data_IF_379765177249
#
_entry.id   IF_379765177249
#
_cell.length_a   1.000
_cell.length_b   1.000
_cell.length_c   1.000
_cell.angle_alpha   90.00
_cell.angle_beta   90.00
_cell.angle_gamma   90.00
#
_symmetry.space_group_name_H-M   'P 1'
#
loop_
_entity.id
_entity.type
_entity.pdbx_description
1 polymer ?
#
# COMPACT_ATOMS: atom_id res chain seq x y z
N UNK A 1 3.46 7.30 31.13
CA UNK A 1 3.05 6.44 30.35
C UNK A 1 3.63 7.47 28.95
N UNK A 2 4.78 6.77 27.87
CA UNK A 2 5.49 7.34 26.79
C UNK A 2 4.24 7.45 26.06
N UNK A 3 4.20 8.53 25.45
CA UNK A 3 3.85 8.69 24.22
C UNK A 3 4.16 7.70 23.13
N UNK A 4 2.99 7.33 22.26
CA UNK A 4 2.93 6.30 21.70
C UNK A 4 3.71 6.90 20.40
N UNK A 5 4.37 6.71 19.29
CA UNK A 5 4.90 7.21 18.20
C UNK A 5 3.86 6.67 16.82
N UNK A 6 3.83 7.48 15.99
CA UNK A 6 2.85 7.33 14.74
C UNK A 6 3.41 5.63 14.48
N UNK A 7 4.16 5.66 13.81
CA UNK A 7 4.59 4.16 13.60
C UNK A 7 4.24 3.15 14.62
N UNK A 8 4.01 2.99 16.24
CA UNK A 8 3.47 2.53 16.98
C UNK A 8 2.24 2.64 16.76
N UNK A 9 1.32 3.34 16.49
CA UNK A 9 -0.30 3.48 16.45
C UNK A 9 -0.80 2.62 15.31
N UNK A 10 0.26 3.07 14.33
CA UNK A 10 -0.05 2.76 12.58
C UNK A 10 -0.03 0.93 13.11
N UNK A 11 1.33 0.39 13.42
CA UNK A 11 1.26 -1.14 13.60
C UNK A 11 0.29 -1.63 14.62
N UNK A 12 -0.51 -1.30 15.68
CA UNK A 12 -1.56 -1.32 16.29
C UNK A 12 -2.74 -1.54 15.40
N UNK A 13 -2.76 -0.65 14.45
CA UNK A 13 -4.23 -0.82 13.32
C UNK A 13 -3.41 -1.54 12.43
N UNK A 14 -2.68 -1.87 12.03
CA UNK A 14 -2.27 -2.90 11.21
C UNK A 14 -1.99 -5.04 12.22
N UNK A 15 -1.95 -4.75 13.21
CA UNK A 15 -1.74 -6.25 13.91
C UNK A 15 -3.79 -6.63 14.01
N UNK A 16 -4.42 -5.35 14.41
CA UNK A 16 -6.25 -5.11 14.42
C UNK A 16 -6.67 -5.72 13.23
N UNK A 17 -7.71 -5.78 13.03
CA UNK A 17 -8.54 -5.56 11.79
C UNK A 17 -8.64 -4.80 10.79
N UNK A 18 -8.18 -3.47 11.24
CA UNK A 18 -8.76 -2.08 10.75
C UNK A 18 -7.82 -2.65 9.33
N UNK A 19 -6.22 -3.27 9.22
CA UNK A 19 -5.67 -2.74 8.06
C UNK A 19 -6.42 -3.12 6.85
N UNK A 20 -7.61 -3.43 6.92
CA UNK A 20 -8.17 -3.57 5.60
C UNK A 20 -9.19 -2.59 5.22
N UNK A 21 -9.77 -1.48 5.79
CA UNK A 21 -10.09 -0.53 5.92
C UNK A 21 -8.63 0.42 5.44
N UNK A 22 -7.27 0.11 5.38
CA UNK A 22 -6.25 1.29 4.78
C UNK A 22 -5.81 0.00 3.74
N UNK A 23 -6.47 -0.47 2.89
CA UNK A 23 -5.83 -1.19 1.86
C UNK A 23 -6.19 -0.50 0.52
N UNK A 24 -7.43 0.11 0.69
CA UNK A 24 -8.37 0.90 -0.74
C UNK A 24 -7.26 2.42 -0.54
N UNK A 25 -7.30 3.06 -1.89
CA UNK A 25 -6.88 4.62 -1.97
C UNK A 25 -8.44 5.07 -2.35
N UNK A 26 -9.59 5.22 -1.51
CA UNK A 26 -10.89 5.72 -1.40
C UNK A 26 -10.25 6.94 0.07
N UNK A 27 -10.75 7.82 0.03
CA UNK A 27 -10.67 8.59 1.38
C UNK A 27 -11.40 8.36 2.38
N UNK A 28 -10.52 7.36 2.84
CA UNK A 28 -10.72 7.05 4.14
C UNK A 28 -9.63 6.93 5.24
N UNK A 29 -10.03 7.93 6.53
CA UNK A 29 -9.67 8.07 7.32
C UNK A 29 -10.02 7.53 8.58
N UNK A 30 -8.82 6.56 9.76
CA UNK A 30 -8.21 6.22 10.73
C UNK A 30 -7.35 6.50 11.73
N UNK A 31 -8.17 7.42 12.29
CA UNK A 31 -7.06 8.12 13.97
C UNK A 31 -6.14 8.88 12.85
N UNK A 32 -6.73 9.36 11.96
CA UNK A 32 -5.52 10.63 11.35
C UNK A 32 -5.00 9.97 10.04
N UNK A 33 -4.68 8.40 9.76
CA UNK A 33 -3.97 7.48 9.06
C UNK A 33 -4.98 7.63 7.62
N UNK A 34 -4.74 8.14 6.69
CA UNK A 34 -5.36 8.38 5.17
C UNK A 34 -4.11 7.53 4.37
N UNK A 35 -4.33 5.82 3.52
CA UNK A 35 -4.03 5.46 2.17
C UNK A 35 -4.02 6.43 1.65
N UNK A 36 -2.92 6.71 0.85
CA UNK A 36 -2.62 7.69 -0.58
C UNK A 36 -1.92 7.18 -1.69
N UNK A 37 -1.46 5.85 -1.12
CA UNK A 37 -1.25 5.48 -2.55
C UNK A 37 -1.27 3.42 -2.30
N UNK A 38 -1.61 2.85 -3.14
CA UNK A 38 -1.52 1.33 -3.14
C UNK A 38 -0.85 1.02 -4.63
N UNK A 39 0.46 0.28 -4.31
CA UNK A 39 0.90 0.11 -4.80
C UNK A 39 1.30 -1.50 -5.40
N UNK A 40 0.55 -2.52 -6.54
CA UNK A 40 0.14 -3.74 -6.60
C UNK A 40 1.97 -4.51 -7.71
N UNK A 41 2.55 -5.47 -6.93
CA UNK A 41 3.58 -6.20 -7.35
C UNK A 41 3.19 -6.84 -8.06
N UNK A 42 4.13 -7.75 -8.76
CA UNK A 42 3.72 -8.93 -9.64
C UNK A 42 3.36 -9.97 -9.14
N UNK A 43 2.53 -10.35 -10.08
CA UNK A 43 1.36 -11.67 -9.77
C UNK A 43 2.62 -12.75 -9.11
N UNK A 44 2.37 -13.64 -8.17
CA UNK A 44 2.96 -15.18 -8.58
C UNK A 44 1.94 -15.99 -7.95
N UNK A 45 1.78 -17.08 -8.59
CA UNK A 45 0.67 -17.88 -8.76
C UNK A 45 -0.72 -17.54 -8.78
N UNK A 46 -1.15 -17.63 -7.07
CA UNK A 46 -2.26 -17.19 -6.64
C UNK A 46 -1.93 -16.20 -5.28
N UNK A 47 -0.83 -15.66 -5.47
CA UNK A 47 -0.85 -14.14 -4.58
C UNK A 47 -0.31 -13.14 -5.07
N UNK A 48 -0.44 -12.01 -4.83
CA UNK A 48 0.76 -10.49 -4.82
C UNK A 48 0.73 -10.02 -3.32
N UNK A 49 2.45 -9.37 -4.31
CA UNK A 49 2.71 -8.09 -2.62
C UNK A 49 2.32 -7.05 -2.86
N UNK A 50 1.36 -6.56 -1.76
CA UNK A 50 0.66 -5.35 -2.12
C UNK A 50 1.48 -4.44 -1.00
N UNK A 51 1.88 -2.89 -1.57
CA UNK A 51 2.46 -1.99 -1.06
C UNK A 51 1.50 -0.93 -0.88
N UNK A 52 1.52 -0.74 0.78
CA UNK A 52 0.64 0.70 0.60
C UNK A 52 1.45 1.51 1.36
N UNK A 53 0.89 2.96 0.91
CA UNK A 53 1.91 4.22 1.57
C UNK A 53 0.63 4.86 2.12
N UNK A 54 0.39 5.14 3.84
CA UNK A 54 -0.10 5.63 4.67
C UNK A 54 0.20 6.66 5.18
N UNK A 55 -0.46 8.16 4.95
CA UNK A 55 -0.19 9.26 5.41
C UNK A 55 -0.65 9.46 7.03
N UNK A 56 0.19 10.01 7.85
CA UNK A 56 0.02 10.30 9.23
C UNK A 56 -0.63 11.17 9.38
N UNK A 57 -0.95 11.46 10.74
CA UNK A 57 -1.44 12.76 11.35
C UNK A 57 -0.66 13.66 11.15
N UNK A 58 0.91 13.69 11.48
CA UNK A 58 2.19 14.46 10.93
C UNK A 58 2.04 14.71 9.51
N UNK A 59 1.46 14.31 8.68
CA UNK A 59 1.74 14.36 7.42
C UNK A 59 2.89 13.54 6.88
N UNK A 60 3.71 12.87 7.77
CA UNK A 60 4.67 11.67 7.76
C UNK A 60 3.89 10.46 6.44
N UNK A 61 4.85 10.08 5.74
CA UNK A 61 4.17 9.05 5.03
C UNK A 61 5.02 7.45 5.31
N UNK A 62 4.03 6.33 5.32
CA UNK A 62 4.36 5.26 6.04
C UNK A 62 4.11 3.95 4.98
N UNK A 63 5.51 3.41 4.44
CA UNK A 63 5.28 2.11 4.17
C UNK A 63 4.65 0.99 4.31
N UNK A 64 4.25 0.32 4.18
CA UNK A 64 3.65 -1.28 5.14
C UNK A 64 3.34 -2.28 3.52
N UNK A 65 3.23 -3.58 3.75
CA UNK A 65 3.10 -4.55 2.87
C UNK A 65 2.21 -5.84 3.53
N UNK A 66 1.12 -6.46 2.73
CA UNK A 66 0.42 -7.26 2.92
C UNK A 66 0.60 -8.68 1.62
N UNK A 67 0.43 -9.40 1.65
CA UNK A 67 0.07 -11.00 0.21
C UNK A 67 -2.03 -10.51 -0.33
N UNK A 68 -2.18 -9.97 -0.80
CA UNK A 68 -3.64 -9.87 -1.63
C UNK A 68 -3.35 -11.75 -2.46
N UNK A 69 -5.03 -12.30 -2.30
CA UNK A 69 -5.05 -13.70 -2.57
C UNK A 69 -5.96 -13.05 -4.25
N UNK A 70 -5.24 -13.62 -4.82
CA UNK A 70 -5.65 -13.24 -6.64
C UNK A 70 -6.80 -14.86 -6.88
N UNK A 71 -7.30 -15.45 -6.07
CA UNK A 71 -7.99 -16.79 -6.68
C UNK A 71 -9.07 -16.62 -5.32
N UNK A 72 -10.50 -17.40 -5.69
CA UNK A 72 -11.90 -17.34 -5.04
C UNK A 72 -11.11 -17.91 -3.34
N UNK A 73 -10.70 -18.57 -3.65
CA UNK A 73 -10.25 -19.32 -1.85
C UNK A 73 -8.86 -19.08 -1.83
N UNK A 74 -8.04 -18.68 -2.16
CA UNK A 74 -6.82 -17.45 -1.44
C UNK A 74 -7.55 -16.15 -0.46
N UNK A 75 -7.05 -16.67 1.09
CA UNK A 75 -7.20 -14.86 1.70
C UNK A 75 -6.13 -14.47 1.16
N UNK A 76 -6.56 -12.81 1.78
CA UNK A 76 -5.39 -11.85 1.99
C UNK A 76 -4.53 -12.42 3.09
N UNK A 77 -3.46 -12.15 3.50
CA UNK A 77 -2.19 -12.44 4.39
C UNK A 77 -2.61 -11.12 4.92
N UNK A 78 -3.20 -10.65 6.26
CA UNK A 78 -2.78 -9.40 6.42
C UNK A 78 -0.94 -8.78 7.00
N UNK A 79 -0.67 -7.61 7.65
CA UNK A 79 0.64 -7.52 7.60
C UNK A 79 1.22 -8.13 8.89
N UNK A 80 0.53 -8.35 9.82
CA UNK A 80 1.06 -9.31 10.92
C UNK A 80 0.82 -10.31 11.26
N UNK A 81 -0.01 -11.21 10.03
CA UNK A 81 0.08 -12.85 9.94
C UNK A 81 1.58 -13.64 10.16
N UNK A 82 2.43 -13.05 10.01
CA UNK A 82 3.96 -13.45 9.74
C UNK A 82 5.17 -13.10 11.01
N UNK A 83 4.02 -12.23 12.19
CA UNK A 83 5.15 -10.95 13.41
C UNK A 83 4.71 -9.71 12.99
N UNK A 84 5.42 -8.83 14.18
CA UNK A 84 5.30 -7.61 13.54
C UNK A 84 4.93 -7.13 12.18
N UNK A 85 3.97 -6.47 11.80
CA UNK A 85 4.30 -5.67 10.40
C UNK A 85 5.40 -4.31 10.06
N UNK A 86 6.32 -4.61 9.60
CA UNK A 86 6.88 -4.00 8.75
C UNK A 86 6.84 -2.96 8.26
N UNK A 87 7.05 -1.82 9.03
CA UNK A 87 6.86 -0.03 8.79
C UNK A 87 7.83 0.43 8.40
N UNK A 88 7.79 0.99 7.24
CA UNK A 88 9.20 2.26 6.51
C UNK A 88 8.59 3.25 6.69
N UNK A 89 9.12 4.42 7.17
CA UNK A 89 8.96 5.59 6.83
C UNK A 89 9.43 6.37 5.67
N UNK A 90 9.06 6.83 4.73
CA UNK A 90 9.22 7.22 3.31
C UNK A 90 8.60 8.39 3.01
N UNK A 91 9.31 9.31 1.84
CA UNK A 91 9.40 10.44 1.34
C UNK A 91 8.67 10.77 -0.09
N UNK A 92 7.81 11.03 -0.48
CA UNK A 92 7.39 11.20 -1.97
C UNK A 92 8.15 11.95 -2.78
N UNK A 93 8.69 11.39 -4.03
CA UNK A 93 9.40 11.71 -4.84
C UNK A 93 8.53 11.85 -6.15
N UNK A 94 8.65 13.02 -6.63
CA UNK A 94 8.07 13.18 -8.36
C UNK A 94 9.65 13.15 -9.26
N UNK A 95 8.80 12.52 -10.44
CA UNK A 95 9.65 12.37 -11.52
C UNK A 95 9.00 12.52 -12.57
N UNK A 96 9.36 13.39 -13.49
CA UNK A 96 8.69 13.37 -15.16
C UNK A 96 9.51 12.42 -16.17
N UNK A 97 8.38 11.56 -16.74
CA UNK A 97 9.21 10.51 -17.66
C UNK A 97 9.03 10.92 -19.03
N UNK A 98 9.90 10.82 -20.31
CA UNK A 98 9.44 10.97 -21.12
C UNK A 98 9.46 9.28 -21.75
N UNK A 99 8.11 9.55 -22.47
CA UNK A 99 7.43 8.17 -23.21
C UNK A 99 8.06 8.58 -25.17
N UNK A 100 8.69 7.85 -25.23
CA UNK A 100 8.62 7.59 -27.14
C UNK A 100 7.77 6.22 -27.36
N UNK A 101 6.38 6.47 -28.12
CA UNK A 101 5.80 5.48 -28.98
C UNK A 101 6.00 5.34 -30.67
N UNK A 102 6.22 4.26 -30.54
CA UNK A 102 6.32 4.56 -32.06
C UNK A 102 4.56 3.32 -33.18
N UNK A 103 3.68 4.11 -33.69
CA UNK A 103 2.93 3.42 -34.16
C UNK A 103 3.29 3.09 -35.63
N UNK A 104 2.13 2.16 -36.05
CA UNK A 104 2.16 1.83 -37.55
C UNK A 104 1.65 2.78 -38.14
N UNK A 105 1.94 3.29 -39.47
CA UNK A 105 1.23 4.01 -40.56
C UNK A 105 0.42 2.98 -41.34
N UNK A 106 -0.92 3.99 -41.45
CA UNK A 106 -1.86 2.96 -42.35
C UNK A 106 -1.57 3.49 -43.41
N UNK A 107 -1.48 2.72 -44.36
CA UNK A 107 -1.32 2.57 -45.74
C UNK A 107 -2.83 2.46 -46.41
N UNK A 108 -3.42 3.35 -46.79
CA UNK A 108 -4.64 3.86 -47.56
C UNK A 108 -4.14 2.81 -48.99
N UNK A 109 -4.09 1.55 -49.44
CA UNK A 109 -3.85 1.17 -50.91
C UNK A 109 -4.77 1.82 -51.78
#
# INVERSE_FOLDING_TARGET
MGEKTEIDQLAELLRGTYWHELTDVEPYDIDGFTTVARINGENRDWTRTVAIVTRGPSGQHYRWEFEEGLAEDHPDFGPAEYGDPDITLVHQVTETITVTRWVAEENHG
#
